data_IF_204037083085
#
_entry.id   IF_204037083085
#
_cell.length_a   1.000
_cell.length_b   1.000
_cell.length_c   1.000
_cell.angle_alpha   90.00
_cell.angle_beta   90.00
_cell.angle_gamma   90.00
#
_symmetry.space_group_name_H-M   'P 1'
#
loop_
_entity.id
_entity.type
_entity.pdbx_description
1 polymer ?
#
# COMPACT_ATOMS: atom_id res chain seq x y z
N UNK A 1 24.01 18.67 2.00
CA UNK A 1 22.73 19.42 2.23
C UNK A 1 21.60 18.46 1.30
N UNK A 2 20.70 17.52 2.18
CA UNK A 2 19.80 16.82 1.10
C UNK A 2 18.80 17.02 1.70
N UNK A 3 18.18 18.19 1.52
CA UNK A 3 16.62 18.50 1.69
C UNK A 3 15.73 17.46 2.13
N UNK A 4 15.58 16.66 2.95
CA UNK A 4 14.28 16.10 3.37
C UNK A 4 13.31 16.42 2.64
N UNK A 5 12.68 16.19 1.66
CA UNK A 5 11.48 16.65 0.95
C UNK A 5 10.43 15.88 1.58
N UNK A 6 9.48 16.74 2.35
CA UNK A 6 8.06 16.51 3.06
C UNK A 6 7.22 15.63 2.00
N UNK A 7 6.78 14.33 2.39
CA UNK A 7 6.24 13.42 1.71
C UNK A 7 4.82 14.40 1.28
N UNK A 8 4.43 14.99 0.04
CA UNK A 8 3.25 15.37 -0.08
C UNK A 8 2.14 14.40 0.65
N UNK A 9 1.44 14.45 2.11
CA UNK A 9 0.38 13.58 2.59
C UNK A 9 -0.92 12.97 1.11
N UNK A 10 -1.40 14.06 0.58
CA UNK A 10 -2.45 13.57 -0.39
C UNK A 10 -1.75 12.67 -1.96
N UNK A 11 -0.80 13.34 -1.63
CA UNK A 11 -0.16 12.71 -3.04
C UNK A 11 0.02 11.05 -2.44
N UNK A 12 0.90 10.95 -1.63
CA UNK A 12 0.99 9.25 -1.24
C UNK A 12 -0.26 8.29 -0.61
N UNK A 13 -1.14 8.96 0.23
CA UNK A 13 -2.51 8.47 0.11
C UNK A 13 -2.79 8.12 -1.06
N UNK A 14 -3.15 8.83 -2.18
CA UNK A 14 -3.86 8.74 -3.05
C UNK A 14 -2.63 7.59 -4.08
N UNK A 15 -1.38 7.27 -3.71
CA UNK A 15 -1.07 6.39 -4.37
C UNK A 15 -1.14 5.20 -3.59
N UNK A 16 -1.15 5.21 -2.26
CA UNK A 16 -1.51 3.60 -1.40
C UNK A 16 -2.82 3.31 -1.76
N UNK A 17 -4.16 4.14 -2.17
CA UNK A 17 -5.01 3.40 -2.36
C UNK A 17 -5.55 3.02 -3.39
N UNK A 18 -4.48 3.36 -4.58
CA UNK A 18 -4.78 2.98 -5.82
C UNK A 18 -3.74 1.77 -5.67
N UNK A 19 -2.47 1.39 -4.97
CA UNK A 19 -2.37 0.13 -4.98
C UNK A 19 -3.12 -0.86 -4.13
N UNK A 20 -3.62 -0.54 -3.17
CA UNK A 20 -4.69 -0.97 -2.89
C UNK A 20 -5.62 -1.72 -3.45
N UNK A 21 -6.85 -0.72 -3.80
CA UNK A 21 -7.25 -1.19 -4.88
C UNK A 21 -7.04 -1.87 -5.91
N UNK A 22 -5.89 -2.13 -6.67
CA UNK A 22 -5.10 -3.29 -7.44
C UNK A 22 -5.21 -4.38 -6.44
N UNK A 23 -5.28 -4.61 -5.47
CA UNK A 23 -4.98 -5.67 -4.36
C UNK A 23 -6.47 -6.17 -4.43
N UNK A 24 -7.32 -5.08 -4.00
CA UNK A 24 -9.23 -5.52 -3.86
C UNK A 24 -9.56 -5.91 -5.27
N UNK A 25 -9.12 -5.69 -6.46
CA UNK A 25 -9.31 -6.45 -7.74
C UNK A 25 -9.13 -7.90 -7.77
N UNK A 26 -7.70 -8.26 -7.29
CA UNK A 26 -7.32 -9.59 -7.28
C UNK A 26 -8.15 -10.29 -6.17
N UNK A 27 -8.49 -9.62 -4.90
CA UNK A 27 -9.23 -10.15 -3.74
C UNK A 27 -10.67 -10.49 -4.16
N UNK A 28 -11.52 -9.39 -4.96
CA UNK A 28 -12.64 -9.21 -5.33
C UNK A 28 -12.43 -10.88 -6.46
N UNK A 29 -11.49 -10.73 -7.66
CA UNK A 29 -12.01 -11.86 -8.48
C UNK A 29 -11.60 -13.27 -7.70
N UNK A 30 -10.97 -13.61 -6.71
CA UNK A 30 -10.44 -14.62 -5.99
C UNK A 30 -11.96 -15.35 -5.62
N UNK A 31 -12.44 -13.81 -4.52
CA UNK A 31 -13.54 -14.34 -4.30
C UNK A 31 -15.16 -14.34 -4.66
N UNK A 32 -14.97 -13.84 -5.86
CA UNK A 32 -16.33 -14.29 -6.83
C UNK A 32 -16.64 -15.40 -7.28
N UNK A 33 -15.27 -15.84 -7.98
CA UNK A 33 -15.12 -16.85 -8.90
C UNK A 33 -14.68 -18.16 -7.74
N UNK A 34 -14.00 -18.15 -6.87
CA UNK A 34 -13.88 -18.55 -5.29
C UNK A 34 -15.30 -18.88 -4.68
N UNK A 35 -16.24 -18.22 -4.97
CA UNK A 35 -17.82 -18.30 -4.00
C UNK A 35 -18.19 -19.04 -5.19
N UNK A 36 -18.88 -18.88 -6.41
CA UNK A 36 -18.97 -19.75 -7.66
C UNK A 36 -18.85 -20.97 -7.88
N UNK A 37 -17.58 -21.13 -8.13
CA UNK A 37 -17.09 -22.30 -7.29
C UNK A 37 -17.30 -23.19 -6.34
N UNK A 38 -17.45 -22.64 -5.36
CA UNK A 38 -17.73 -23.39 -3.87
C UNK A 38 -19.25 -23.99 -3.96
N UNK A 39 -19.82 -22.83 -4.67
CA UNK A 39 -21.38 -22.98 -4.87
C UNK A 39 -21.57 -24.22 -6.08
N UNK A 40 -20.66 -24.71 -6.89
CA UNK A 40 -21.04 -25.54 -7.81
C UNK A 40 -20.42 -26.80 -7.88
N UNK A 41 -19.32 -26.88 -6.64
CA UNK A 41 -19.06 -27.66 -5.93
C UNK A 41 -20.05 -28.72 -4.98
N UNK A 42 -19.93 -27.30 -4.18
CA UNK A 42 -20.69 -28.24 -2.60
C UNK A 42 -22.01 -28.10 -3.24
N UNK A 43 -23.08 -27.45 -3.94
CA UNK A 43 -24.37 -27.84 -3.88
C UNK A 43 -24.88 -28.25 -5.55
N UNK A 44 -24.06 -28.07 -6.61
CA UNK A 44 -24.33 -28.50 -7.88
C UNK A 44 -24.72 -27.61 -8.97
N UNK A 45 -25.00 -26.23 -8.28
CA UNK A 45 -25.98 -25.21 -8.71
C UNK A 45 -25.42 -23.63 -8.23
N UNK A 46 -25.72 -22.96 -9.07
CA UNK A 46 -25.29 -21.36 -8.95
C UNK A 46 -26.50 -20.62 -8.55
N UNK A 47 -26.81 -19.97 -6.69
CA UNK A 47 -27.64 -19.85 -6.02
C UNK A 47 -27.52 -18.52 -6.04
N UNK A 48 -28.37 -17.34 -5.50
CA UNK A 48 -28.00 -15.92 -5.23
C UNK A 48 -26.99 -15.31 -4.49
N UNK A 49 -26.78 -16.26 -3.45
CA UNK A 49 -25.19 -15.62 -3.27
C UNK A 49 -23.99 -16.00 -3.92
N UNK A 50 -24.07 -16.41 -4.93
CA UNK A 50 -22.82 -16.68 -6.14
C UNK A 50 -23.13 -15.81 -7.02
N UNK A 51 -24.39 -15.03 -7.05
CA UNK A 51 -24.27 -13.79 -7.74
C UNK A 51 -24.44 -12.37 -7.17
N UNK A 52 -24.41 -12.47 -5.91
CA UNK A 52 -23.87 -11.55 -4.91
C UNK A 52 -22.47 -11.65 -4.68
N UNK A 53 -21.56 -12.63 -4.74
CA UNK A 53 -20.42 -12.70 -4.42
C UNK A 53 -19.62 -11.76 -5.85
N UNK A 54 -20.30 -11.47 -6.71
CA UNK A 54 -19.62 -10.67 -8.40
C UNK A 54 -19.93 -9.05 -7.84
N UNK A 55 -20.88 -8.95 -6.73
CA UNK A 55 -20.55 -7.51 -5.99
C UNK A 55 -19.23 -7.44 -5.40
N UNK A 56 -18.34 -8.24 -4.84
CA UNK A 56 -17.06 -7.85 -4.90
C UNK A 56 -16.11 -7.46 -5.78
N UNK A 57 -16.43 -7.82 -6.95
CA UNK A 57 -15.53 -7.21 -7.95
C UNK A 57 -15.38 -6.11 -8.08
N UNK A 58 -16.43 -5.27 -6.96
CA UNK A 58 -16.90 -3.48 -7.48
C UNK A 58 -16.40 -3.75 -6.29
N UNK A 59 -16.92 -4.23 -5.23
CA UNK A 59 -16.95 -3.68 -3.82
C UNK A 59 -15.53 -3.96 -2.95
N UNK A 60 -14.86 -4.70 -3.52
CA UNK A 60 -13.75 -5.06 -2.85
C UNK A 60 -12.45 -3.73 -3.32
N UNK A 61 -12.39 -3.77 -4.55
CA UNK A 61 -11.64 -2.35 -5.01
C UNK A 61 -11.82 -1.20 -4.25
N UNK A 62 -13.16 -1.18 -4.07
CA UNK A 62 -12.99 0.20 -3.41
C UNK A 62 -13.02 -0.02 -1.86
N UNK A 63 -13.39 -0.59 -1.21
CA UNK A 63 -12.74 -1.02 0.04
C UNK A 63 -11.42 -0.90 0.44
N UNK A 64 -10.95 -1.80 -0.27
CA UNK A 64 -9.19 -1.58 -0.30
C UNK A 64 -9.18 0.01 -0.43
N UNK A 65 -9.34 0.48 -1.83
CA UNK A 65 -8.54 1.69 -1.90
C UNK A 65 -9.01 2.70 -0.71
N UNK A 66 -10.25 2.74 -0.35
CA UNK A 66 -10.84 3.62 0.80
C UNK A 66 -9.49 3.24 1.82
N UNK A 67 -9.56 2.19 2.33
CA UNK A 67 -8.57 2.01 3.27
C UNK A 67 -6.96 1.70 3.41
N UNK A 68 -6.81 2.00 1.77
CA UNK A 68 -5.32 2.41 1.51
C UNK A 68 -4.79 3.74 1.94
N UNK A 69 -6.35 4.71 1.12
CA UNK A 69 -6.06 5.91 1.38
C UNK A 69 -5.97 6.74 2.78
N UNK A 70 -6.90 5.71 3.55
CA UNK A 70 -6.64 6.04 5.54
C UNK A 70 -4.84 5.66 5.85
N UNK A 71 -4.59 4.35 5.46
CA UNK A 71 -3.00 3.77 5.68
C UNK A 71 -2.50 4.71 5.29
N UNK A 72 -2.18 5.27 3.70
CA UNK A 72 -1.26 6.46 3.08
C UNK A 72 -1.19 7.41 4.22
N UNK A 73 -2.35 8.51 4.31
CA UNK A 73 -2.63 9.07 5.36
C UNK A 73 -1.65 9.05 6.83
N UNK A 74 -2.23 7.97 7.07
CA UNK A 74 -1.18 7.68 8.31
C UNK A 74 0.33 7.70 8.37
N UNK A 75 0.52 6.96 7.61
CA UNK A 75 1.92 7.00 6.93
C UNK A 75 2.67 7.71 6.93
N UNK A 76 1.74 8.64 6.00
CA UNK A 76 2.54 9.76 5.60
C UNK A 76 3.00 11.19 6.92
N UNK A 77 1.84 10.92 7.47
CA UNK A 77 2.26 11.74 9.03
C UNK A 77 3.34 11.19 9.61
N UNK A 78 3.19 9.80 9.63
CA UNK A 78 4.15 9.40 10.35
C UNK A 78 5.73 9.54 9.80
N UNK A 79 5.48 9.66 8.58
CA UNK A 79 7.10 9.59 7.82
C UNK A 79 7.27 11.29 8.07
N UNK A 80 6.40 12.02 7.93
CA UNK A 80 6.88 13.98 8.25
C UNK A 80 7.08 13.84 10.04
N UNK A 81 6.51 12.75 10.58
CA UNK A 81 6.72 13.70 12.08
C UNK A 81 7.95 12.46 12.91
N UNK A 82 8.55 11.47 12.06
CA UNK A 82 9.54 10.99 12.24
C UNK A 82 11.17 11.52 12.59
N UNK A 83 11.20 12.46 11.61
CA UNK A 83 12.27 13.67 11.33
C UNK A 83 12.69 14.16 12.81
N UNK A 84 11.83 14.48 13.65
CA UNK A 84 11.11 15.40 15.32
C UNK A 84 11.53 14.13 16.01
N UNK A 85 11.57 13.19 16.04
CA UNK A 85 11.49 12.36 16.97
C UNK A 85 13.51 11.39 17.07
N UNK A 86 14.03 11.26 15.49
CA UNK A 86 15.04 10.26 15.58
C UNK A 86 16.29 11.42 15.36
N UNK A 87 16.15 12.43 15.45
CA UNK A 87 16.81 13.92 14.91
C UNK A 87 17.19 13.55 13.62
N UNK A 88 17.71 15.06 13.08
CA UNK A 88 18.25 14.57 11.63
C UNK A 88 19.86 13.45 12.18
N UNK A 89 20.03 12.49 11.59
CA UNK A 89 21.14 11.18 11.97
C UNK A 89 22.08 12.05 10.55
N UNK A 90 22.87 13.54 11.13
CA UNK A 90 23.89 13.16 10.30
C UNK A 90 24.82 12.18 10.23
N UNK A 91 24.86 11.86 9.16
CA UNK A 91 25.43 10.51 8.57
C UNK A 91 27.24 11.29 8.23
N UNK A 92 27.63 11.99 8.87
CA UNK A 92 29.21 13.30 8.37
C UNK A 92 29.96 11.75 7.93
N UNK A 93 30.50 11.42 6.48
CA UNK A 93 30.91 10.26 5.87
C UNK A 93 32.50 11.48 5.69
N UNK A 94 33.00 12.04 6.62
CA UNK A 94 34.10 12.06 6.48
C UNK A 94 35.11 11.38 5.84
N UNK A 95 35.05 11.04 4.83
CA UNK A 95 36.35 10.00 4.51
C UNK A 95 37.56 10.73 4.33
N UNK A 96 38.26 10.58 5.53
CA UNK A 96 39.64 11.36 5.70
C UNK A 96 40.90 9.96 4.72
N UNK A 97 40.91 10.28 3.41
CA UNK A 97 41.71 9.77 2.56
C UNK A 97 42.98 10.61 2.82
N UNK A 98 43.68 9.81 3.92
CA UNK A 98 45.17 9.92 4.82
C UNK A 98 45.89 10.42 3.20
N UNK A 99 46.76 11.80 2.90
CA UNK A 99 47.65 12.04 1.56
C UNK A 99 48.81 11.01 2.07
N UNK A 100 48.86 9.77 2.31
CA UNK A 100 50.31 8.78 2.50
C UNK A 100 50.08 8.40 1.23
N UNK A 101 50.17 9.06 -0.07
CA UNK A 101 51.88 8.63 -0.76
C UNK A 101 52.36 9.47 -1.41
N UNK A 102 53.18 10.03 -1.48
CA UNK A 102 54.39 10.58 -2.38
C UNK A 102 55.65 10.00 -1.89
N UNK A 103 55.98 9.09 -2.57
CA UNK A 103 57.40 8.58 -2.81
C UNK A 103 57.48 8.10 -3.82
#
# INVERSE_FOLDING_TARGET
MTKSGNIKLLSFAKFQALLMALLGIVAGAIYSFGGAFYDLVSTGSLNAGSGLAFFALVGMPIAFGLFGFVLGLVEAVLFNLSPRWFGEIELDFERRVSPENRV
#
